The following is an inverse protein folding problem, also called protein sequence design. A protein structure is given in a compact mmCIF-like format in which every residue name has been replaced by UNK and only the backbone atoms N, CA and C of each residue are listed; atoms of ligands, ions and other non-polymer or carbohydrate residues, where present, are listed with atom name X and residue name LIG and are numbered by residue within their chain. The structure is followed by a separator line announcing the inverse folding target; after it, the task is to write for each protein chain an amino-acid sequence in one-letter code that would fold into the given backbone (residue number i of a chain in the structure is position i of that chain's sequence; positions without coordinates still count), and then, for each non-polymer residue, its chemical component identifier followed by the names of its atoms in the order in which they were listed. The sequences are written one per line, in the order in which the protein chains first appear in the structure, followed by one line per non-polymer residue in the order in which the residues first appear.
data_IF_392575876637
#
_entry.id   IF_392575876637
#
_cell.length_a   1.000
_cell.length_b   1.000
_cell.length_c   1.000
_cell.angle_alpha   90.00
_cell.angle_beta   90.00
_cell.angle_gamma   90.00
#
_symmetry.space_group_name_H-M   'P 1'
#
loop_
_entity.id
_entity.type
_entity.pdbx_description
1 polymer ?
#
# COMPACT_ATOMS: atom_id res chain seq x y z
N UNK A 1 14.17 -1.34 -22.55
CA UNK A 1 15.95 -1.32 -22.08
C UNK A 1 16.02 -2.71 -21.87
N UNK A 2 16.60 -3.33 -22.18
CA UNK A 2 16.65 -4.86 -22.18
C UNK A 2 17.59 -5.90 -20.95
N UNK A 3 17.61 -6.74 -20.84
CA UNK A 3 17.60 -7.81 -19.75
C UNK A 3 19.47 -7.61 -19.75
N UNK A 4 20.24 -7.89 -18.41
CA UNK A 4 21.38 -9.00 -18.78
C UNK A 4 21.08 -9.99 -17.75
N UNK A 5 21.76 -10.82 -17.18
CA UNK A 5 22.27 -12.03 -17.60
C UNK A 5 22.85 -12.62 -16.98
N UNK A 6 22.55 -14.17 -17.36
CA UNK A 6 23.02 -15.14 -16.91
C UNK A 6 24.63 -15.54 -16.66
N UNK A 7 25.28 -15.83 -15.56
CA UNK A 7 26.45 -17.03 -15.53
C UNK A 7 26.71 -17.31 -14.47
N UNK A 8 26.37 -18.97 -13.68
CA UNK A 8 27.65 -19.92 -13.67
C UNK A 8 28.31 -19.72 -12.42
N UNK A 9 29.10 -20.92 -11.83
CA UNK A 9 29.23 -22.27 -12.03
C UNK A 9 29.49 -22.60 -10.45
N UNK A 10 28.78 -24.08 -9.90
CA UNK A 10 28.97 -25.20 -9.58
C UNK A 10 30.65 -25.23 -8.64
N UNK A 11 30.59 -26.01 -7.20
CA UNK A 11 31.09 -27.22 -7.04
C UNK A 11 30.61 -28.15 -5.93
N UNK A 12 30.55 -29.16 -6.59
CA UNK A 12 29.72 -30.54 -5.44
C UNK A 12 31.32 -31.17 -5.47
N UNK A 13 31.35 -31.34 -3.83
CA UNK A 13 32.01 -32.46 -3.38
C UNK A 13 32.22 -33.12 -2.29
N UNK A 14 31.26 -34.21 -1.91
CA UNK A 14 31.61 -35.51 -1.66
C UNK A 14 32.36 -35.98 -0.05
N UNK A 15 31.62 -36.58 0.40
CA UNK A 15 31.90 -37.55 1.55
C UNK A 15 33.15 -38.20 1.89
N UNK A 16 33.41 -38.50 2.59
CA UNK A 16 33.58 -40.03 2.47
C UNK A 16 32.71 -40.65 4.19
N UNK A 17 32.68 -42.12 4.16
CA UNK A 17 31.90 -42.85 5.55
C UNK A 17 32.97 -43.30 6.20
N UNK A 18 32.93 -43.77 7.24
CA UNK A 18 33.43 -44.55 8.35
C UNK A 18 32.34 -44.62 9.86
N UNK A 19 32.11 -45.80 10.15
CA UNK A 19 32.07 -46.93 10.40
C UNK A 19 31.82 -47.74 11.82
N UNK A 20 30.32 -48.30 11.75
CA UNK A 20 30.31 -49.36 13.10
C UNK A 20 29.40 -48.91 14.10
N UNK A 21 28.75 -50.16 15.20
CA UNK A 21 28.03 -51.13 14.59
C UNK A 21 26.92 -51.01 15.17
N UNK A 22 25.86 -52.57 14.85
CA UNK A 22 24.70 -52.25 15.24
C UNK A 22 24.01 -52.69 16.79
N UNK A 23 22.60 -52.57 16.77
CA UNK A 23 21.30 -53.15 17.31
C UNK A 23 21.76 -52.54 19.47
N UNK A 24 20.99 -52.00 19.00
CA UNK A 24 20.00 -51.51 20.25
C UNK A 24 18.38 -51.30 19.74
N UNK A 25 17.79 -52.48 19.51
CA UNK A 25 16.60 -52.14 19.24
C UNK A 25 15.65 -51.67 20.61
N UNK A 26 15.52 -50.32 20.42
CA UNK A 26 14.65 -49.79 21.46
C UNK A 26 12.95 -50.23 20.49
N UNK A 27 12.62 -50.57 21.70
CA UNK A 27 11.11 -50.93 21.16
C UNK A 27 10.23 -49.37 20.94
N UNK A 28 9.87 -49.65 19.50
CA UNK A 28 9.05 -48.03 18.57
C UNK A 28 7.48 -48.03 19.84
N UNK A 29 7.90 -47.57 20.40
CA UNK A 29 6.97 -46.85 21.15
C UNK A 29 6.06 -46.27 20.14
N UNK A 30 4.97 -45.61 19.39
CA UNK A 30 4.34 -44.81 18.45
C UNK A 30 4.78 -43.40 19.13
N UNK A 31 5.61 -42.81 17.97
CA UNK A 31 6.17 -42.01 18.38
C UNK A 31 4.75 -40.64 18.73
N UNK A 32 5.24 -39.66 19.47
CA UNK A 32 3.75 -39.02 19.80
C UNK A 32 3.86 -38.17 18.34
N UNK A 33 2.33 -38.32 18.30
CA UNK A 33 2.14 -37.46 16.77
C UNK A 33 2.47 -36.19 17.25
N UNK A 34 3.75 -35.43 16.90
CA UNK A 34 3.82 -34.10 16.64
C UNK A 34 2.42 -33.46 16.50
N UNK A 35 1.81 -33.00 17.71
CA UNK A 35 0.91 -32.36 17.22
C UNK A 35 0.90 -31.10 16.56
N UNK A 36 0.59 -30.91 16.03
CA UNK A 36 0.72 -29.63 14.49
C UNK A 36 0.78 -28.68 15.60
N UNK A 37 1.80 -27.94 15.59
CA UNK A 37 1.88 -27.07 16.03
C UNK A 37 0.91 -25.87 16.02
N UNK A 38 0.09 -25.29 16.80
CA UNK A 38 -1.01 -24.58 16.50
C UNK A 38 -0.57 -23.36 15.41
N UNK A 39 -1.46 -22.97 14.53
CA UNK A 39 -1.35 -22.13 13.52
C UNK A 39 -0.63 -20.54 13.83
N UNK A 40 0.04 -20.73 14.32
CA UNK A 40 0.02 -19.15 15.48
C UNK A 40 0.68 -18.23 14.20
N UNK A 41 -0.08 -17.12 14.20
CA UNK A 41 -0.43 -16.29 13.36
C UNK A 41 0.92 -15.43 13.68
N UNK A 42 2.36 -14.43 12.97
CA UNK A 42 2.83 -13.36 13.80
C UNK A 42 1.90 -12.29 13.98
N UNK A 43 2.39 -11.72 15.03
CA UNK A 43 2.32 -10.42 15.42
C UNK A 43 2.26 -9.62 14.45
N UNK A 44 1.28 -7.97 14.32
CA UNK A 44 1.20 -7.72 13.32
C UNK A 44 2.46 -6.99 12.94
N UNK A 45 3.46 -6.22 13.79
CA UNK A 45 4.83 -5.87 13.75
C UNK A 45 5.64 -6.94 13.34
N UNK A 46 5.34 -8.45 13.75
CA UNK A 46 6.35 -9.50 12.96
C UNK A 46 6.57 -9.34 11.75
N UNK A 47 4.78 -9.27 11.32
CA UNK A 47 4.19 -9.61 10.28
C UNK A 47 4.65 -8.43 8.73
N UNK A 48 4.25 -7.33 9.43
CA UNK A 48 4.97 -6.16 8.20
C UNK A 48 6.41 -5.31 8.23
N UNK A 49 6.72 -5.86 9.51
CA UNK A 49 8.79 -6.28 9.34
C UNK A 49 8.88 -7.44 8.40
N UNK A 50 8.51 -8.63 8.07
CA UNK A 50 9.03 -9.56 7.12
C UNK A 50 8.81 -9.20 5.69
N UNK A 51 6.90 -8.68 5.81
CA UNK A 51 7.21 -8.34 4.57
C UNK A 51 7.99 -7.03 4.02
N UNK A 52 8.07 -6.02 4.70
CA UNK A 52 8.75 -5.31 4.17
C UNK A 52 10.24 -5.46 3.98
N UNK A 53 10.41 -6.26 4.74
CA UNK A 53 12.24 -7.14 3.92
C UNK A 53 12.29 -7.98 2.88
N UNK A 54 10.91 -8.85 2.51
CA UNK A 54 11.08 -9.41 1.59
C UNK A 54 10.75 -8.46 -0.08
N UNK A 55 9.82 -6.88 0.39
CA UNK A 55 9.69 -6.26 -0.87
C UNK A 55 11.24 -5.35 -0.82
N UNK A 56 11.87 -5.01 -0.14
CA UNK A 56 12.97 -4.30 0.14
C UNK A 56 14.54 -4.94 -0.93
N UNK A 57 13.87 -6.64 -0.69
CA UNK A 57 15.36 -7.05 -0.99
C UNK A 57 14.75 -7.41 -2.24
N UNK A 58 13.20 -7.49 -2.80
CA UNK A 58 12.91 -8.23 -4.28
C UNK A 58 12.90 -9.32 -4.37
N UNK A 59 12.77 -9.95 -2.73
CA UNK A 59 12.21 -11.73 -2.59
C UNK A 59 11.22 -11.57 -2.41
N UNK A 60 9.96 -11.06 -2.44
CA UNK A 60 8.30 -10.92 -2.61
C UNK A 60 7.41 -12.20 -3.46
N UNK A 61 8.44 -12.05 -4.27
CA UNK A 61 7.62 -13.21 -5.66
C UNK A 61 8.19 -14.80 -5.51
N UNK A 62 9.49 -14.75 -4.65
CA UNK A 62 9.98 -15.72 -4.56
C UNK A 62 9.66 -16.74 -2.71
N UNK A 63 8.64 -15.92 -2.36
CA UNK A 63 8.40 -16.31 -0.92
C UNK A 63 7.23 -17.21 -1.13
N UNK A 64 7.24 -18.09 -0.26
CA UNK A 64 6.21 -19.15 -0.02
C UNK A 64 5.19 -19.32 -0.28
N UNK A 65 3.92 -19.38 -1.18
CA UNK A 65 2.59 -19.12 -1.23
C UNK A 65 1.81 -19.23 0.52
N UNK A 66 2.60 -20.34 1.44
CA UNK A 66 1.79 -20.22 2.54
C UNK A 66 2.13 -19.51 3.45
N UNK A 67 3.66 -18.79 3.28
CA UNK A 67 4.15 -17.46 4.31
C UNK A 67 3.42 -16.29 3.61
N UNK A 68 3.30 -16.40 2.17
CA UNK A 68 2.16 -14.88 1.95
C UNK A 68 0.83 -15.23 2.40
N UNK A 69 0.24 -16.18 2.63
CA UNK A 69 -0.87 -16.53 2.81
C UNK A 69 -0.82 -15.78 4.60
N UNK A 70 0.16 -16.57 5.49
CA UNK A 70 0.42 -15.96 6.87
C UNK A 70 0.28 -14.68 6.79
N UNK A 71 1.22 -14.01 6.07
CA UNK A 71 1.54 -12.41 6.08
C UNK A 71 -0.04 -11.50 6.38
N UNK A 72 -0.44 -12.22 4.82
CA UNK A 72 -2.04 -11.80 4.19
C UNK A 72 -2.93 -11.59 5.40
N UNK A 73 -2.63 -13.06 6.57
CA UNK A 73 -4.07 -13.17 7.30
C UNK A 73 -3.23 -12.36 8.21
N UNK A 74 -1.93 -12.72 9.04
CA UNK A 74 -1.90 -11.41 10.20
C UNK A 74 -2.04 -9.95 9.92
N UNK A 75 -1.82 -9.28 8.95
CA UNK A 75 -2.18 -8.09 8.32
C UNK A 75 -3.68 -8.12 8.17
N UNK A 76 -4.42 -8.90 8.03
CA UNK A 76 -5.90 -8.64 7.66
C UNK A 76 -5.86 -7.65 5.92
N UNK A 77 -7.33 -7.97 5.54
CA UNK A 77 -7.71 -8.23 4.30
C UNK A 77 -6.87 -6.29 3.96
N UNK A 78 -7.45 -5.27 4.53
CA UNK A 78 -7.38 -4.00 4.00
C UNK A 78 -5.82 -3.65 4.37
N UNK A 79 -5.00 -3.78 4.95
CA UNK A 79 -3.91 -3.57 5.55
C UNK A 79 -2.98 -3.82 4.40
N UNK A 80 -3.01 -5.53 3.89
CA UNK A 80 -2.18 -6.27 2.87
C UNK A 80 -3.01 -5.52 1.78
N UNK A 81 -4.13 -5.34 1.13
CA UNK A 81 -4.16 -4.67 0.24
C UNK A 81 -3.57 -3.21 0.01
N UNK A 82 -3.78 -2.35 1.08
CA UNK A 82 -2.77 -1.35 0.97
C UNK A 82 -1.21 -0.86 1.10
N UNK A 83 -0.84 -2.03 1.40
CA UNK A 83 0.48 -2.46 0.97
C UNK A 83 1.41 -2.95 -0.09
N UNK A 84 0.37 -3.38 -0.85
CA UNK A 84 -0.24 -3.71 -2.31
C UNK A 84 -0.31 -2.51 -3.31
N UNK A 85 -0.95 -1.34 -2.61
CA UNK A 85 -1.04 -0.05 -3.49
C UNK A 85 0.46 0.82 -3.06
N UNK A 86 0.64 0.84 -2.20
CA UNK A 86 1.82 1.19 -1.84
C UNK A 86 3.13 0.75 -2.55
N UNK A 87 3.51 -0.54 -2.86
CA UNK A 87 3.96 -1.36 -3.75
C UNK A 87 4.19 -1.26 -5.44
N UNK A 88 2.52 -1.13 -5.46
CA UNK A 88 1.88 -0.87 -6.67
C UNK A 88 3.06 0.98 -7.12
N UNK A 89 2.69 1.97 -6.10
CA UNK A 89 2.92 3.02 -6.49
C UNK A 89 4.47 3.22 -5.94
N UNK A 90 5.36 2.16 -5.69
CA UNK A 90 6.69 2.53 -5.80
C UNK A 90 7.13 3.12 -3.98
N UNK A 91 5.85 3.41 -3.07
CA UNK A 91 6.46 4.00 -2.09
C UNK A 91 6.62 2.78 -1.18
N UNK A 92 7.69 3.24 0.14
CA UNK A 92 8.24 2.09 0.98
C UNK A 92 7.02 1.53 1.92
N UNK A 93 7.18 0.41 1.97
CA UNK A 93 5.95 -0.96 2.48
C UNK A 93 6.39 0.08 4.39
N UNK A 94 4.62 -0.31 4.68
CA UNK A 94 4.23 0.51 6.26
C UNK A 94 4.92 -0.72 7.26
N UNK A 95 5.04 -0.31 8.12
CA UNK A 95 5.44 -1.07 9.36
C UNK A 95 4.87 -0.32 10.57
N UNK A 96 4.46 -2.04 11.33
CA UNK A 96 3.68 -1.55 12.53
C UNK A 96 4.78 -1.40 13.31
N UNK A 97 4.73 -0.87 15.01
CA UNK A 97 5.50 0.03 15.79
C UNK A 97 5.54 -1.41 16.67
N UNK A 98 6.41 -2.22 17.27
CA UNK A 98 6.88 -3.38 18.02
C UNK A 98 6.16 -3.00 19.92
N UNK A 99 6.69 -1.46 19.81
CA UNK A 99 6.04 -0.77 20.95
C UNK A 99 4.29 -0.73 21.37
N UNK A 100 3.62 -1.15 20.62
CA UNK A 100 1.78 -0.49 20.55
C UNK A 100 1.42 -2.13 20.26
N UNK A 101 0.29 -2.12 20.65
CA UNK A 101 -0.91 -3.30 21.27
C UNK A 101 -1.14 -3.36 19.38
N UNK A 102 -1.15 -4.69 18.69
CA UNK A 102 -1.45 -5.00 17.42
C UNK A 102 -3.10 -3.73 17.31
N UNK A 103 -3.89 -4.06 18.24
CA UNK A 103 -5.24 -3.37 17.84
C UNK A 103 -5.33 -1.66 17.81
N UNK A 104 -4.58 -1.37 18.00
CA UNK A 104 -4.08 0.44 18.03
C UNK A 104 -3.42 0.46 17.38
N UNK A 105 -1.87 -0.13 16.63
CA UNK A 105 -1.69 -0.12 15.64
C UNK A 105 -2.71 -0.38 13.95
N UNK A 106 -3.65 -1.04 14.14
CA UNK A 106 -4.47 -1.59 13.05
C UNK A 106 -5.46 -0.06 13.04
N UNK A 107 -5.85 0.39 14.26
CA UNK A 107 -6.72 1.96 14.18
C UNK A 107 -5.96 2.63 13.55
N UNK A 108 -4.42 2.69 13.92
CA UNK A 108 -3.92 4.17 13.21
C UNK A 108 -3.49 3.52 11.60
N UNK A 109 -3.13 2.65 11.41
CA UNK A 109 -3.15 2.41 9.90
C UNK A 109 -4.24 2.50 8.94
N UNK A 110 -5.65 2.03 9.75
CA UNK A 110 -6.78 2.62 9.01
C UNK A 110 -6.47 4.03 8.82
N UNK A 111 -6.87 4.73 9.83
CA UNK A 111 -6.82 6.21 9.64
C UNK A 111 -5.42 6.83 8.56
N UNK A 112 -4.94 6.11 8.63
CA UNK A 112 -3.56 6.55 7.53
C UNK A 112 -4.00 6.10 6.17
N UNK A 113 -4.51 4.87 6.06
CA UNK A 113 -5.38 4.56 4.75
C UNK A 113 -6.23 5.25 4.24
N UNK A 114 -6.85 5.33 4.91
CA UNK A 114 -8.13 6.51 4.63
C UNK A 114 -7.54 7.68 4.14
N UNK A 115 -6.60 8.56 4.73
CA UNK A 115 -5.68 9.58 4.46
C UNK A 115 -4.96 9.57 2.88
N UNK A 116 -4.57 8.40 2.66
CA UNK A 116 -3.67 7.87 1.44
C UNK A 116 -4.39 7.85 0.20
N UNK A 117 -5.66 8.54 -0.04
CA UNK A 117 -6.17 8.68 -1.09
C UNK A 117 -5.49 8.56 -2.25
N UNK A 118 -4.60 9.54 -2.43
CA UNK A 118 -3.77 9.26 -3.80
C UNK A 118 -3.37 8.32 -4.05
N UNK A 119 -2.70 7.53 -3.35
CA UNK A 119 -1.74 6.35 -3.43
C UNK A 119 -3.00 5.37 -4.07
N UNK A 120 -4.00 5.34 -3.77
CA UNK A 120 -4.91 4.16 -3.63
C UNK A 120 -5.54 4.60 -5.25
N UNK A 121 -5.74 6.43 -5.73
CA UNK A 121 -5.50 6.15 -7.15
C UNK A 121 -4.79 5.60 -8.15
N UNK A 122 -3.60 6.20 -8.09
CA UNK A 122 -2.40 6.04 -8.60
C UNK A 122 -2.24 4.56 -8.35
N UNK A 123 -2.48 3.57 -7.63
CA UNK A 123 -2.47 1.75 -7.41
C UNK A 123 -3.54 1.57 -8.80
N UNK A 124 -4.46 2.04 -8.88
CA UNK A 124 -6.04 1.28 -9.14
C UNK A 124 -5.21 1.79 -10.73
N UNK A 125 -4.30 2.92 -10.88
CA UNK A 125 -4.46 3.25 -12.53
C UNK A 125 -3.33 2.32 -12.94
N UNK A 126 -2.43 1.61 -12.30
CA UNK A 126 -1.12 0.99 -12.33
C UNK A 126 -1.99 -0.31 -12.71
N UNK A 127 -2.97 -1.09 -12.06
CA UNK A 127 -3.55 -1.88 -12.27
C UNK A 127 -4.54 -2.28 -13.70
N UNK A 128 -4.76 -1.25 -13.63
CA UNK A 128 -5.71 -0.65 -15.11
C UNK A 128 -4.70 -0.90 -16.49
N UNK A 129 -3.43 -0.44 -16.14
CA UNK A 129 -2.37 0.24 -16.75
C UNK A 129 -2.13 -1.69 -17.12
N UNK A 130 -1.57 -2.40 -16.02
CA UNK A 130 -1.04 -3.73 -16.25
C UNK A 130 -2.09 -4.63 -16.86
N UNK A 131 -2.78 -4.54 -16.42
CA UNK A 131 -4.54 -4.95 -17.23
C UNK A 131 -4.75 -5.15 -18.61
N UNK A 132 -4.44 -4.00 -19.48
CA UNK A 132 -4.23 -3.65 -20.79
C UNK A 132 -3.03 -4.10 -21.25
N UNK A 133 -1.97 -4.03 -20.89
CA UNK A 133 -0.81 -4.75 -21.07
C UNK A 133 -0.20 -6.30 -21.16
N UNK A 134 -1.49 -6.78 -20.15
CA UNK A 134 -1.70 -7.82 -19.71
C UNK A 134 -2.10 -8.68 -21.14
N UNK A 135 -3.03 -7.92 -21.27
CA UNK A 135 -4.45 -8.16 -22.57
C UNK A 135 -3.75 -8.33 -23.91
N UNK A 136 -2.82 -7.35 -24.34
CA UNK A 136 -1.98 -7.02 -25.37
C UNK A 136 -0.82 -8.02 -25.34
N UNK A 137 -0.37 -8.62 -24.62
CA UNK A 137 0.64 -9.55 -24.79
C UNK A 137 0.44 -11.19 -24.20
N UNK A 138 -1.00 -10.82 -23.97
CA UNK A 138 -1.48 -12.58 -23.92
C UNK A 138 -1.10 -13.30 -22.70
N UNK A 139 -0.82 -12.34 -21.62
CA UNK A 139 -0.68 -12.64 -20.29
C UNK A 139 -1.93 -12.75 -19.39
N UNK A 140 -1.66 -13.67 -18.19
CA UNK A 140 -2.97 -13.46 -17.27
C UNK A 140 -2.73 -12.32 -16.81
N UNK A 141 -4.28 -11.75 -16.31
CA UNK A 141 -4.17 -10.12 -15.91
C UNK A 141 -4.03 -10.27 -14.46
N UNK A 142 -3.02 -9.25 -14.05
CA UNK A 142 -2.77 -8.96 -12.57
C UNK A 142 -4.26 -9.60 -11.86
N UNK A 143 -3.80 -9.62 -10.53
CA UNK A 143 -4.82 -9.74 -9.42
C UNK A 143 -5.55 -8.38 -9.41
N UNK A 144 -6.90 -8.38 -9.01
CA UNK A 144 -7.64 -7.05 -9.00
C UNK A 144 -7.16 -6.37 -7.44
N UNK A 145 -6.94 -4.86 -7.19
CA UNK A 145 -6.47 -4.47 -6.09
C UNK A 145 -8.02 -4.32 -5.25
N UNK A 146 -8.22 -4.63 -3.81
CA UNK A 146 -9.38 -4.82 -3.42
C UNK A 146 -9.15 -3.59 -2.37
N UNK A 147 -9.77 -2.05 -3.22
CA UNK A 147 -9.98 -1.01 -2.27
C UNK A 147 -11.25 -1.36 -1.32
N UNK A 148 -10.84 -0.99 0.32
CA UNK A 148 -11.62 -1.06 1.06
C UNK A 148 -12.84 0.30 0.66
N UNK A 149 -14.07 -0.33 1.25
CA UNK A 149 -15.30 0.44 0.54
C UNK A 149 -15.52 2.14 1.17
N UNK A 150 -15.10 2.21 2.13
CA UNK A 150 -14.61 3.69 2.93
C UNK A 150 -13.59 3.87 1.92
N UNK A 151 -12.83 3.54 1.87
CA UNK A 151 -11.19 4.51 0.60
C UNK A 151 -12.36 4.87 -0.67
N UNK A 152 -13.08 3.89 -1.45
CA UNK A 152 -13.99 4.01 -2.15
C UNK A 152 -14.34 5.22 -2.26
N UNK A 153 -15.77 5.29 -0.81
CA UNK A 153 -16.24 6.12 -0.84
C UNK A 153 -15.84 7.35 -0.67
N UNK A 154 -14.25 7.72 0.13
CA UNK A 154 -13.80 9.32 -0.17
C UNK A 154 -13.01 9.17 -1.55
N UNK A 155 -13.13 8.55 -2.59
CA UNK A 155 -12.27 8.92 -3.68
C UNK A 155 -13.54 9.22 -4.99
N UNK A 156 -14.82 8.53 -4.39
CA UNK A 156 -15.76 9.09 -5.38
C UNK A 156 -16.08 10.58 -4.53
N UNK A 157 -16.28 10.81 -3.25
CA UNK A 157 -16.15 12.41 -3.02
C UNK A 157 -15.91 12.96 -3.93
N UNK A 158 -14.63 12.75 -3.41
CA UNK A 158 -13.45 13.89 -4.14
C UNK A 158 -13.41 14.14 -5.53
N UNK A 159 -14.29 13.22 -5.96
CA UNK A 159 -14.09 13.06 -8.12
C UNK A 159 -15.37 13.83 -7.99
N UNK A 160 -16.63 13.84 -7.19
CA UNK A 160 -17.72 14.12 -7.34
C UNK A 160 -17.61 15.90 -7.18
N UNK A 161 -16.79 16.39 -5.80
CA UNK A 161 -16.49 17.85 -5.47
C UNK A 161 -15.64 18.43 -6.49
N UNK A 162 -14.77 17.84 -7.00
CA UNK A 162 -14.09 18.45 -8.14
C UNK A 162 -14.91 18.82 -9.47
N UNK A 163 -15.74 17.87 -9.79
CA UNK A 163 -16.86 18.17 -11.43
C UNK A 163 -17.58 19.00 -11.08
N UNK A 164 -17.81 19.27 -9.55
CA UNK A 164 -18.65 20.46 -9.02
C UNK A 164 -18.39 21.60 -9.25
N UNK A 165 -16.69 21.63 -8.88
CA UNK A 165 -15.88 23.03 -8.79
C UNK A 165 -15.99 23.33 -10.48
N UNK A 166 -15.04 22.67 -10.97
CA UNK A 166 -14.82 22.17 -12.87
C UNK A 166 -16.10 23.36 -13.28
N UNK A 167 -17.56 22.53 -12.83
CA UNK A 167 -18.74 22.76 -13.76
C UNK A 167 -18.65 24.51 -12.82
N UNK A 168 -18.84 24.84 -11.98
CA UNK A 168 -19.43 26.52 -11.42
C UNK A 168 -17.98 27.13 -12.02
N UNK A 169 -16.71 26.69 -12.43
CA UNK A 169 -15.93 27.68 -13.22
C UNK A 169 -15.72 27.63 -14.08
N UNK A 170 -16.46 26.46 -15.21
CA UNK A 170 -16.66 27.07 -16.55
C UNK A 170 -18.16 27.95 -16.66
N UNK A 171 -19.03 27.65 -15.95
CA UNK A 171 -20.24 28.66 -15.93
C UNK A 171 -19.35 30.24 -15.64
N UNK A 172 -18.77 30.35 -14.66
CA UNK A 172 -18.21 31.71 -13.98
C UNK A 172 -17.44 32.51 -15.59
N UNK A 173 -16.88 31.36 -15.99
CA UNK A 173 -15.91 32.02 -17.51
C UNK A 173 -16.59 32.09 -18.92
N UNK A 174 -17.77 31.53 -18.68
CA UNK A 174 -18.58 31.65 -19.55
C UNK A 174 -19.72 32.89 -19.41
N UNK A 175 -20.16 33.35 -18.14
CA UNK A 175 -20.27 34.44 -17.91
C UNK A 175 -19.56 35.85 -17.83
N UNK A 176 -18.16 35.62 -17.81
CA UNK A 176 -17.44 36.92 -17.85
C UNK A 176 -16.96 36.93 -19.71
N UNK A 177 -17.07 36.10 -20.61
CA UNK A 177 -17.10 35.95 -21.82
C UNK A 177 -18.33 36.46 -22.96
N UNK A 178 -18.83 37.47 -22.12
CA UNK A 178 -20.09 37.58 -22.72
C UNK A 178 -20.92 39.00 -21.93
N UNK A 179 -19.61 40.46 -21.81
CA UNK A 179 -19.96 41.46 -22.16
C UNK A 179 -18.92 42.61 -22.68
N UNK A 180 -18.52 42.80 -23.29
CA UNK A 180 -17.96 44.05 -23.88
C UNK A 180 -18.24 45.42 -23.19
N UNK A 181 -18.74 45.56 -21.68
CA UNK A 181 -18.67 46.20 -21.06
C UNK A 181 -17.44 46.77 -20.03
N UNK A 182 -16.52 47.67 -20.66
CA UNK A 182 -15.85 48.43 -19.36
C UNK A 182 -16.89 49.63 -18.68
N UNK A 183 -17.57 48.72 -17.73
CA UNK A 183 -18.00 50.05 -16.65
C UNK A 183 -17.00 50.35 -15.70
N UNK A 184 -16.58 51.24 -15.83
CA UNK A 184 -15.59 51.82 -14.61
C UNK A 184 -16.34 51.43 -13.38
N UNK A 185 -16.27 51.63 -12.30
CA UNK A 185 -16.60 51.53 -10.79
C UNK A 185 -16.66 52.71 -10.28
N UNK A 186 -17.64 53.38 -9.67
CA UNK A 186 -17.63 54.60 -9.48
C UNK A 186 -17.04 54.51 -7.93
N UNK A 187 -15.85 54.83 -7.37
CA UNK A 187 -15.09 54.86 -6.04
C UNK A 187 -15.67 55.54 -4.90
N UNK A 188 -16.73 54.57 -4.09
CA UNK A 188 -17.32 54.91 -3.25
C UNK A 188 -16.01 55.33 -1.87
N UNK A 189 -15.91 56.50 -2.03
CA UNK A 189 -14.78 56.85 -0.86
C UNK A 189 -16.15 57.11 -0.24
N UNK A 190 -16.50 56.49 1.33
CA UNK A 190 -16.38 56.42 2.72
C UNK A 190 -16.37 55.07 3.78
N UNK A 191 -15.60 55.19 4.36
CA UNK A 191 -15.70 54.74 5.60
C UNK A 191 -14.28 53.89 6.20
N UNK A 192 -13.45 54.46 6.29
CA UNK A 192 -11.94 54.17 6.90
C UNK A 192 -12.79 54.62 8.79
N UNK A 193 -12.78 53.91 9.63
CA UNK A 193 -12.46 54.15 10.64
C UNK A 193 -11.35 54.64 11.19
N UNK A 194 -11.31 55.29 11.98
CA UNK A 194 -10.04 56.39 12.09
C UNK A 194 -8.74 55.55 12.83
N UNK A 195 -7.40 55.54 12.99
CA UNK A 195 -6.58 54.89 13.60
C UNK A 195 -6.20 55.42 14.90
N UNK A 196 -6.22 54.30 16.39
CA UNK A 196 -6.20 54.51 17.11
C UNK A 196 -4.63 55.66 17.68
N UNK A 197 -4.48 56.66 18.72
CA UNK A 197 -3.84 57.62 18.70
C UNK A 197 -2.33 56.76 19.55
N UNK A 198 -0.84 57.33 19.25
CA UNK A 198 0.35 56.83 19.30
C UNK A 198 0.43 56.80 20.90
N UNK A 199 0.67 55.90 21.54
CA UNK A 199 1.35 56.16 23.23
C UNK A 199 2.57 56.59 22.96
N UNK A 200 2.68 57.49 24.06
CA UNK A 200 3.95 58.15 24.75
C UNK A 200 5.00 56.96 25.31
N UNK A 201 6.05 57.04 24.76
CA UNK A 201 7.32 56.66 25.86
C UNK A 201 7.23 57.12 27.27
#
# INVERSE_FOLDING_TARGET
MLRRFFRRSRSAEAAPLDGGPPDLEEPSGPRPRQASAPFLLPSLASATRQYALDVEEGTLSRVHPRDLARLSMAMGADLWAWQRARLLTGQPPWRASPGLADGDERIRAAEQMLDDIPTWERAMMEVDADTRRAAIYGKPAPPPLAVPEQVMQRIEARRAAALEYATRNRRRQRSDQGDGSLQPQPEDAAQNPPAPPPQPL
#
